data_IF_336458250290
#
_entry.id   IF_336458250290
#
_cell.length_a   1.000
_cell.length_b   1.000
_cell.length_c   1.000
_cell.angle_alpha   90.00
_cell.angle_beta   90.00
_cell.angle_gamma   90.00
#
_symmetry.space_group_name_H-M   'P 1'
#
loop_
_entity.id
_entity.type
_entity.pdbx_description
1 polymer ?
#
# COMPACT_ATOMS: atom_id res chain seq x y z
N UNK A 1 14.70 4.02 -6.72
CA UNK A 1 13.58 4.76 -5.85
C UNK A 1 13.29 5.48 -6.92
N UNK A 2 12.13 5.93 -6.89
CA UNK A 2 11.45 7.18 -7.63
C UNK A 2 11.59 8.08 -6.77
N UNK A 3 11.63 9.57 -7.02
CA UNK A 3 11.65 10.36 -6.34
C UNK A 3 10.12 10.77 -5.40
N UNK A 4 9.83 12.03 -4.83
CA UNK A 4 8.62 11.76 -3.73
C UNK A 4 7.81 12.69 -4.64
N UNK A 5 8.07 13.27 -5.85
CA UNK A 5 7.38 14.16 -6.47
C UNK A 5 6.86 13.15 -7.53
N UNK A 6 7.16 12.32 -7.93
CA UNK A 6 7.07 11.36 -9.03
C UNK A 6 6.06 10.49 -8.89
N UNK A 7 5.93 9.68 -7.18
CA UNK A 7 5.22 9.02 -6.20
C UNK A 7 3.49 10.29 -6.16
N UNK A 8 4.00 11.54 -5.69
CA UNK A 8 3.03 12.64 -5.80
C UNK A 8 2.40 12.14 -7.08
N UNK A 9 3.05 12.74 -8.23
CA UNK A 9 2.36 12.61 -9.76
C UNK A 9 1.62 11.37 -9.96
N UNK A 10 2.60 10.13 -9.37
CA UNK A 10 1.48 8.85 -9.70
C UNK A 10 0.62 8.85 -9.07
N UNK A 11 0.33 8.93 -7.60
CA UNK A 11 -0.81 9.04 -6.66
C UNK A 11 -1.79 10.02 -7.00
N UNK A 12 -1.46 11.16 -7.62
CA UNK A 12 -2.69 12.05 -7.95
C UNK A 12 -3.20 11.23 -9.56
N UNK A 13 -2.45 10.06 -10.32
CA UNK A 13 -3.43 9.70 -11.21
C UNK A 13 -4.19 8.54 -10.71
N UNK A 14 -3.53 8.02 -9.72
CA UNK A 14 -4.50 6.76 -9.17
C UNK A 14 -5.74 6.99 -8.22
N UNK A 15 -5.54 8.01 -7.54
CA UNK A 15 -6.98 8.77 -6.91
C UNK A 15 -7.82 9.70 -7.71
N UNK A 16 -8.79 9.19 -8.27
CA UNK A 16 -9.60 10.20 -8.80
C UNK A 16 -10.28 11.54 -7.51
N UNK A 17 -10.41 12.76 -8.12
CA UNK A 17 -10.84 13.47 -7.36
C UNK A 17 -12.28 13.34 -6.15
N UNK A 18 -12.92 12.12 -6.85
CA UNK A 18 -13.85 11.65 -6.13
C UNK A 18 -14.41 10.69 -4.89
N UNK A 19 -13.13 10.31 -4.84
CA UNK A 19 -12.93 9.34 -3.48
C UNK A 19 -12.87 9.89 -2.19
N UNK A 20 -13.69 10.79 -2.23
CA UNK A 20 -14.15 11.13 -0.98
C UNK A 20 -15.04 10.63 0.27
N UNK A 21 -14.64 9.36 0.71
CA UNK A 21 -15.01 8.15 0.97
C UNK A 21 -14.24 8.21 2.23
N UNK A 22 -15.60 8.42 3.96
CA UNK A 22 -14.34 8.98 5.02
C UNK A 22 -13.75 7.72 5.89
N UNK A 23 -13.66 6.21 4.92
CA UNK A 23 -13.85 4.99 5.70
C UNK A 23 -12.19 3.98 4.98
N UNK A 24 -12.49 5.05 3.64
CA UNK A 24 -11.13 4.38 3.20
C UNK A 24 -9.93 4.95 2.99
N UNK A 25 -8.64 4.56 2.63
CA UNK A 25 -7.45 5.49 2.53
C UNK A 25 -7.59 6.54 1.68
N UNK A 26 -7.63 7.77 1.61
CA UNK A 26 -7.68 8.96 1.14
C UNK A 26 -6.05 9.21 0.57
N UNK A 27 -6.03 10.07 -0.50
CA UNK A 27 -5.11 10.36 -0.72
C UNK A 27 -4.00 11.59 0.00
N UNK A 28 -4.75 11.79 1.37
CA UNK A 28 -4.22 12.53 2.11
C UNK A 28 -3.30 11.65 3.24
N UNK A 29 -3.67 10.36 3.58
CA UNK A 29 -3.40 9.36 4.07
C UNK A 29 -1.77 9.20 3.60
N UNK A 30 -1.47 9.06 1.99
CA UNK A 30 -0.27 9.15 1.92
C UNK A 30 0.65 10.18 1.93
N UNK A 31 -0.40 12.10 1.37
CA UNK A 31 0.50 13.12 1.87
C UNK A 31 0.93 13.53 3.13
N UNK A 32 0.69 12.65 4.02
CA UNK A 32 0.90 12.82 5.19
C UNK A 32 2.60 12.34 5.79
N UNK A 33 2.45 10.89 5.09
CA UNK A 33 3.96 10.21 4.82
C UNK A 33 5.28 10.86 3.93
N UNK A 34 4.57 11.65 2.50
CA UNK A 34 5.37 12.24 1.79
C UNK A 34 5.47 13.24 1.93
N UNK A 35 5.01 14.22 3.06
CA UNK A 35 5.60 15.49 3.41
C UNK A 35 6.53 14.95 4.73
N UNK A 36 6.26 14.42 5.73
CA UNK A 36 6.71 13.78 6.75
C UNK A 36 8.14 13.38 6.99
N UNK A 37 8.47 12.31 6.09
CA UNK A 37 9.48 11.53 5.94
C UNK A 37 10.84 12.08 5.16
N UNK A 38 11.88 11.22 5.48
CA UNK A 38 12.99 11.89 4.85
C UNK A 38 13.01 10.93 3.46
N UNK A 39 12.94 10.28 3.51
CA UNK A 39 13.01 9.18 1.86
C UNK A 39 11.29 8.68 2.16
N UNK A 40 10.93 7.87 0.18
CA UNK A 40 9.84 7.36 0.36
C UNK A 40 9.92 6.54 -0.04
N UNK A 41 9.58 5.16 -0.31
CA UNK A 41 9.44 4.36 -0.94
C UNK A 41 8.01 3.81 -1.37
N UNK A 42 7.61 3.67 -3.06
CA UNK A 42 6.07 3.21 -3.67
C UNK A 42 6.37 2.31 -4.11
N UNK A 43 5.17 0.81 -3.13
CA UNK A 43 5.48 -0.16 -3.97
C UNK A 43 3.82 -0.75 -4.10
N UNK A 44 3.98 -1.31 -5.51
CA UNK A 44 2.75 -1.62 -6.90
C UNK A 44 2.81 -2.90 -6.77
N UNK A 45 1.72 -3.80 -6.37
CA UNK A 45 1.99 -4.98 -6.59
C UNK A 45 0.34 -5.90 -7.11
N UNK A 46 0.16 -6.39 -8.03
CA UNK A 46 -1.36 -6.93 -8.46
C UNK A 46 -0.95 -7.93 -8.87
N UNK A 47 -2.21 -8.90 -8.36
CA UNK A 47 -2.23 -10.21 -8.72
C UNK A 47 -3.62 -11.23 -7.98
N UNK A 48 -3.72 -12.21 -7.88
CA UNK A 48 -4.08 -13.10 -6.84
C UNK A 48 -3.19 -13.49 -6.21
N UNK A 49 -4.01 -13.57 -4.65
CA UNK A 49 -3.40 -13.13 -3.55
C UNK A 49 -2.05 -14.04 -2.90
N UNK A 50 -1.84 -15.47 -3.49
CA UNK A 50 -0.72 -15.64 -3.32
C UNK A 50 0.38 -15.36 -4.15
N UNK A 51 0.31 -15.30 -5.30
CA UNK A 51 1.34 -13.82 -5.63
C UNK A 51 1.69 -12.76 -5.38
N UNK A 52 0.38 -12.44 -5.54
CA UNK A 52 0.65 -10.75 -4.45
C UNK A 52 1.25 -10.56 -3.63
N UNK A 53 1.46 -11.64 -2.20
CA UNK A 53 1.82 -11.67 -1.06
C UNK A 53 3.46 -12.42 -1.23
N UNK A 54 3.78 -13.15 -2.50
CA UNK A 54 5.02 -13.04 -2.46
C UNK A 54 5.84 -12.10 -3.17
N UNK A 55 4.79 -11.43 -3.89
CA UNK A 55 5.54 -10.25 -4.89
C UNK A 55 5.80 -9.02 -3.85
N UNK A 56 4.68 -8.83 -2.85
CA UNK A 56 5.37 -7.82 -1.79
C UNK A 56 6.19 -8.06 -1.36
N UNK A 57 6.34 -9.99 -0.49
CA UNK A 57 7.45 -10.02 0.10
C UNK A 57 8.82 -9.86 -0.31
N UNK A 58 9.00 -10.06 -1.79
CA UNK A 58 10.34 -9.83 -2.47
C UNK A 58 10.94 -8.40 -2.54
N UNK A 59 9.75 -7.65 -2.68
CA UNK A 59 9.91 -5.92 -2.88
C UNK A 59 9.88 -5.62 -1.15
N UNK A 60 10.07 -5.97 -0.47
CA UNK A 60 9.81 -5.77 0.70
C UNK A 60 11.70 -6.47 1.21
N UNK A 61 11.81 -7.13 0.81
CA UNK A 61 13.55 -7.89 1.17
C UNK A 61 14.26 -7.11 0.31
N UNK A 62 13.87 -5.99 -1.04
CA UNK A 62 14.79 -5.99 -1.42
C UNK A 62 15.12 -4.47 -0.68
N UNK A 63 13.93 -3.65 -0.11
CA UNK A 63 14.04 -2.57 0.12
C UNK A 63 14.63 -2.47 1.72
N UNK A 64 15.12 -3.73 2.35
CA UNK A 64 16.14 -3.46 3.98
C UNK A 64 15.73 -2.64 4.36
N UNK A 65 14.38 -2.63 4.72
CA UNK A 65 13.80 -1.55 6.01
C UNK A 65 13.77 -1.73 6.94
N UNK A 66 14.11 -0.67 7.88
CA UNK A 66 14.22 -0.44 9.14
C UNK A 66 13.26 -0.77 10.46
N UNK A 67 13.42 -0.41 11.55
CA UNK A 67 12.84 -0.75 12.91
C UNK A 67 11.53 1.00 12.71
N UNK A 68 11.83 1.96 12.55
CA UNK A 68 10.79 2.57 12.40
C UNK A 68 10.68 2.98 11.33
N UNK A 69 9.67 3.20 10.97
CA UNK A 69 8.41 2.97 9.73
C UNK A 69 7.33 3.37 9.88
N UNK A 70 6.74 4.70 8.81
CA UNK A 70 5.31 4.94 8.33
C UNK A 70 4.83 4.11 7.51
N UNK A 71 4.03 3.49 7.42
CA UNK A 71 3.29 2.97 6.30
C UNK A 71 2.31 3.01 5.82
N UNK A 72 1.51 3.27 4.65
CA UNK A 72 0.40 3.65 4.21
C UNK A 72 -0.19 2.73 3.17
N UNK A 73 -1.19 1.88 3.36
CA UNK A 73 -1.56 0.83 2.46
C UNK A 73 -2.87 0.56 1.99
N UNK A 74 -3.47 0.93 0.75
CA UNK A 74 -4.38 0.53 0.08
C UNK A 74 -4.63 -0.73 -0.60
N UNK A 75 -5.53 -1.45 -0.01
CA UNK A 75 -5.60 -2.86 -0.98
C UNK A 75 -6.47 -2.77 -1.68
N UNK A 76 -7.32 -3.07 -3.08
CA UNK A 76 -7.98 -3.01 -3.86
C UNK A 76 -8.39 -4.13 -4.91
N UNK A 77 -9.65 -4.19 -4.94
CA UNK A 77 -10.18 -5.49 -5.12
C UNK A 77 -11.61 -5.02 -6.09
N UNK A 78 -11.79 -6.06 -6.86
CA UNK A 78 -12.88 -6.07 -7.91
C UNK A 78 -13.86 -6.23 -7.07
N UNK A 79 -15.27 -4.77 -7.38
CA UNK A 79 -16.49 -4.64 -6.83
C UNK A 79 -17.64 -6.05 -6.58
N UNK A 80 -17.30 -6.43 -7.92
CA UNK A 80 -17.78 -8.15 -7.62
C UNK A 80 -17.51 -9.19 -6.73
N UNK A 81 -16.04 -8.78 -6.26
CA UNK A 81 -15.81 -9.76 -5.68
C UNK A 81 -15.66 -9.85 -3.88
N UNK A 82 -15.69 -10.37 -3.37
CA UNK A 82 -15.81 -11.08 -1.53
C UNK A 82 -14.33 -11.01 -1.50
N UNK A 83 -14.25 -9.89 -0.64
CA UNK A 83 -13.11 -9.72 0.47
C UNK A 83 -13.00 -11.17 1.41
N UNK A 84 -11.91 -11.93 1.22
CA UNK A 84 -11.64 -12.85 2.40
C UNK A 84 -10.71 -11.87 3.44
N UNK A 85 -11.52 -12.18 4.99
CA UNK A 85 -10.51 -11.86 5.92
C UNK A 85 -9.25 -12.42 6.43
N UNK A 86 -9.46 -14.05 5.86
CA UNK A 86 -8.03 -14.74 5.85
C UNK A 86 -7.31 -13.93 4.58
N UNK A 87 -7.78 -13.92 3.69
CA UNK A 87 -6.68 -13.03 2.32
C UNK A 87 -5.84 -12.11 2.88
N UNK A 88 -6.80 -11.00 3.63
CA UNK A 88 -6.26 -9.17 4.23
C UNK A 88 -5.44 -9.74 5.60
N UNK A 89 -5.79 -10.55 6.49
CA UNK A 89 -5.10 -11.15 7.89
C UNK A 89 -3.40 -11.61 6.83
N UNK A 90 -3.50 -12.75 6.11
CA UNK A 90 -2.00 -13.19 5.16
C UNK A 90 -1.11 -11.93 4.81
N UNK A 91 -1.74 -11.14 3.95
CA UNK A 91 -1.07 -9.75 3.52
C UNK A 91 -0.39 -8.67 4.99
N UNK A 92 -1.61 -8.54 5.97
CA UNK A 92 -0.83 -7.72 7.07
C UNK A 92 0.37 -8.48 7.49
N UNK A 93 0.25 -10.07 7.65
CA UNK A 93 1.55 -10.75 8.39
C UNK A 93 2.35 -10.86 7.25
N UNK A 94 2.51 -10.60 6.61
CA UNK A 94 3.63 -10.63 5.34
C UNK A 94 3.98 -9.25 5.79
N UNK A 95 3.84 -8.12 5.67
CA UNK A 95 4.10 -6.95 5.93
C UNK A 95 4.99 -6.52 7.47
N UNK A 96 4.12 -7.34 8.38
CA UNK A 96 4.44 -7.63 9.76
C UNK A 96 5.80 -8.11 10.43
N UNK A 97 5.91 -9.68 9.39
CA UNK A 97 6.99 -10.34 9.49
C UNK A 97 8.73 -9.55 9.58
N UNK A 98 8.40 -8.13 8.19
CA UNK A 98 9.52 -6.98 8.14
C UNK A 98 9.37 -5.72 8.80
N UNK A 99 8.75 -5.24 9.34
CA UNK A 99 8.41 -3.68 10.18
C UNK A 99 7.29 -4.55 11.20
N UNK A 100 7.94 -5.23 12.59
CA UNK A 100 7.18 -5.22 14.02
C UNK A 100 6.90 -4.12 14.15
N UNK A 101 7.48 -2.78 13.97
CA UNK A 101 6.78 -2.12 14.70
C UNK A 101 6.75 -0.88 14.19
N UNK A 102 6.37 -1.08 12.62
CA UNK A 102 5.81 0.27 12.06
C UNK A 102 4.15 0.76 12.28
N UNK A 103 4.32 1.75 11.90
CA UNK A 103 2.68 2.44 12.18
C UNK A 103 2.01 2.46 10.87
N UNK A 104 0.87 1.20 10.94
CA UNK A 104 -0.06 0.72 9.92
C UNK A 104 -1.08 1.74 10.09
N UNK A 105 -1.17 2.55 8.27
CA UNK A 105 -2.48 3.09 8.35
C UNK A 105 -3.00 2.29 6.98
N UNK A 106 -3.86 1.85 7.20
CA UNK A 106 -4.28 0.38 6.15
C UNK A 106 -6.21 0.45 5.57
N UNK A 107 -6.40 0.41 4.47
CA UNK A 107 -7.71 0.34 4.26
C UNK A 107 -8.13 -0.72 2.74
N UNK A 108 -9.42 -0.70 2.41
CA UNK A 108 -9.88 -1.55 1.66
C UNK A 108 -10.63 -0.61 0.77
N UNK A 109 -10.71 -0.30 -0.93
CA UNK A 109 -11.40 0.03 -1.65
C UNK A 109 -11.65 -0.56 -3.14
N UNK A 110 -12.31 -0.42 -3.67
CA UNK A 110 -12.79 -1.10 -5.05
C UNK A 110 -12.21 -0.68 -6.31
N UNK A 111 -11.35 -1.32 -6.93
CA UNK A 111 -11.54 -1.01 -8.78
C UNK A 111 -11.98 -1.65 -9.35
N UNK A 112 -12.34 -1.10 -10.25
CA UNK A 112 -13.56 -1.97 -11.62
C UNK A 112 -12.19 -2.58 -12.65
N UNK A 113 -11.11 -2.04 -12.38
CA UNK A 113 -10.15 -2.29 -13.55
C UNK A 113 -9.16 -3.83 -13.17
N UNK A 114 -9.52 -4.25 -11.52
CA UNK A 114 -8.71 -5.58 -11.62
C UNK A 114 -9.72 -6.55 -12.14
N UNK A 115 -9.03 -7.62 -12.39
CA UNK A 115 -9.89 -8.84 -12.82
C UNK A 115 -10.28 -9.50 -11.16
N UNK A 116 -11.66 -10.37 -11.51
CA UNK A 116 -12.39 -10.25 -10.04
C UNK A 116 -11.81 -11.76 -9.31
N UNK A 117 -10.86 -12.00 -9.46
CA UNK A 117 -9.58 -13.20 -8.76
C UNK A 117 -8.97 -11.98 -8.22
N UNK A 118 -8.25 -11.07 -8.57
CA UNK A 118 -7.36 -10.32 -8.24
C UNK A 118 -7.12 -9.19 -7.11
N UNK A 119 -6.23 -9.29 -6.77
CA UNK A 119 -5.63 -7.85 -5.57
C UNK A 119 -5.03 -6.99 -6.27
N UNK A 120 -5.20 -5.39 -5.74
CA UNK A 120 -3.99 -4.90 -5.67
C UNK A 120 -3.54 -4.24 -4.71
N UNK A 121 -2.12 -3.79 -4.28
CA UNK A 121 -1.75 -3.55 -3.18
C UNK A 121 -0.69 -1.78 -3.75
N UNK A 122 -0.89 -0.79 -3.34
CA UNK A 122 -0.59 0.54 -3.06
C UNK A 122 0.24 0.68 -1.56
N UNK A 123 1.32 0.39 -1.64
CA UNK A 123 1.96 0.16 -0.34
C UNK A 123 2.95 2.03 -0.69
N UNK A 124 2.68 3.06 0.48
CA UNK A 124 3.75 3.77 0.50
C UNK A 124 4.41 3.77 1.97
N UNK A 125 6.00 3.40 2.06
CA UNK A 125 6.79 3.68 3.11
C UNK A 125 7.38 4.90 3.40
N UNK A 126 7.36 5.39 4.57
CA UNK A 126 8.30 6.45 4.98
C UNK A 126 9.35 6.25 5.87
N UNK A 127 10.45 6.40 5.63
CA UNK A 127 11.93 6.30 6.49
C UNK A 127 11.33 7.60 7.03
N UNK A 128 12.18 7.89 8.04
CA UNK A 128 12.29 9.03 8.91
C UNK A 128 14.11 9.11 8.65
N UNK A 129 14.58 10.34 9.00
CA UNK A 129 16.04 10.69 9.36
C UNK A 129 16.43 9.89 10.28
N UNK A 130 17.30 8.71 10.87
CA UNK A 130 17.88 8.74 11.90
C UNK A 130 18.84 10.27 12.37
#
# INVERSE_FOLDING_TARGET
MKNKEEIRHYLNIQFSPSEDDMVQIVRNDFDRILNSAASCALITVEGAMPVLAEQLRTELEALHIGADLDMVIKVSYHPASEISFDDLCSLLTVIHEFAPQVNIVWGCGTDAKLAETDYSILLLIGTSAE
#
